data_IF_348740353958
#
_entry.id   IF_348740353958
#
_cell.length_a   1.000
_cell.length_b   1.000
_cell.length_c   1.000
_cell.angle_alpha   90.00
_cell.angle_beta   90.00
_cell.angle_gamma   90.00
#
_symmetry.space_group_name_H-M   'P 1'
#
loop_
_entity.id
_entity.type
_entity.pdbx_description
1 polymer ?
#
# COMPACT_ATOMS: atom_id res chain seq x y z
N UNK A 1 14.06 0.16 34.26
CA UNK A 1 14.74 -1.31 33.85
C UNK A 1 14.69 -1.00 32.58
N UNK A 2 15.94 -1.40 31.60
CA UNK A 2 16.14 -1.09 30.34
C UNK A 2 16.25 -2.30 29.87
N UNK A 3 15.46 -2.96 28.29
CA UNK A 3 15.40 -4.44 27.86
C UNK A 3 16.11 -4.02 26.80
N UNK A 4 17.19 -4.85 26.96
CA UNK A 4 18.12 -4.44 25.51
C UNK A 4 17.38 -5.20 23.95
N UNK A 5 16.14 -4.61 23.51
CA UNK A 5 15.73 -5.12 22.65
C UNK A 5 15.54 -4.26 22.38
N UNK A 6 15.26 -4.18 20.47
CA UNK A 6 14.01 -3.20 19.39
C UNK A 6 13.06 -3.63 19.54
N UNK A 7 12.45 -2.51 20.24
CA UNK A 7 10.82 -2.19 19.94
C UNK A 7 10.32 -2.07 18.60
N UNK A 8 9.39 -2.70 17.77
CA UNK A 8 8.48 -2.45 16.48
C UNK A 8 7.28 -1.78 16.89
N UNK A 9 6.90 -0.30 16.56
CA UNK A 9 5.92 0.15 16.92
C UNK A 9 4.89 0.44 15.32
N UNK A 10 4.30 -0.50 15.26
CA UNK A 10 3.27 -0.11 14.03
C UNK A 10 2.12 0.80 14.52
N UNK A 11 2.21 1.84 12.89
CA UNK A 11 1.17 2.81 13.06
C UNK A 11 0.34 3.22 12.21
N UNK A 12 -0.64 3.45 11.58
CA UNK A 12 -1.12 4.05 10.65
C UNK A 12 -1.11 5.79 10.96
N UNK A 13 -0.68 5.82 9.45
CA UNK A 13 -0.94 7.80 9.26
C UNK A 13 -2.35 8.27 9.67
N UNK A 14 -2.64 9.42 9.33
CA UNK A 14 -3.93 10.77 9.24
C UNK A 14 -4.59 10.13 8.33
N UNK A 15 -5.73 10.63 8.04
CA UNK A 15 -6.17 10.84 7.34
C UNK A 15 -5.89 11.73 5.70
N UNK A 16 -4.42 12.70 6.09
CA UNK A 16 -3.90 13.23 5.61
C UNK A 16 -2.51 12.37 4.45
N UNK A 17 -2.45 11.27 5.35
CA UNK A 17 -1.33 10.41 5.02
C UNK A 17 0.38 10.74 5.27
N UNK A 18 0.29 11.84 5.81
CA UNK A 18 1.31 12.34 6.52
C UNK A 18 2.64 12.39 7.65
N UNK A 19 1.36 12.37 8.52
CA UNK A 19 1.73 12.01 9.81
C UNK A 19 0.98 10.99 10.68
N UNK A 20 1.43 10.73 11.48
CA UNK A 20 0.78 9.24 12.12
C UNK A 20 -0.40 10.28 12.88
N UNK A 21 -0.96 9.21 13.09
CA UNK A 21 -2.64 9.43 13.63
C UNK A 21 -2.49 9.65 15.19
N UNK A 22 -2.22 10.63 16.35
CA UNK A 22 -2.93 10.62 17.14
C UNK A 22 -1.73 12.07 17.86
N UNK A 23 -0.86 11.35 18.96
CA UNK A 23 -0.21 12.25 20.09
C UNK A 23 1.43 12.22 19.07
N UNK A 24 2.04 13.84 19.10
CA UNK A 24 2.96 13.99 18.41
C UNK A 24 4.43 13.33 19.48
N UNK A 25 4.13 13.02 20.51
CA UNK A 25 4.91 12.12 21.42
C UNK A 25 5.46 10.85 20.74
N UNK A 26 4.40 10.27 20.19
CA UNK A 26 5.20 9.17 19.61
C UNK A 26 6.51 9.42 18.91
N UNK A 27 6.13 10.05 17.59
CA UNK A 27 7.55 10.83 16.62
C UNK A 27 8.38 10.99 17.38
N UNK A 28 8.30 12.02 18.48
CA UNK A 28 8.88 12.37 19.21
C UNK A 28 10.44 11.59 20.06
N UNK A 29 9.67 10.64 20.69
CA UNK A 29 10.05 9.74 21.35
C UNK A 29 10.73 8.44 20.50
N UNK A 30 10.65 8.53 19.23
CA UNK A 30 11.35 6.94 18.43
C UNK A 30 12.49 7.66 17.59
N UNK A 31 13.35 7.00 17.78
CA UNK A 31 14.57 7.22 17.34
C UNK A 31 14.64 7.09 15.32
N UNK A 32 13.99 6.09 14.74
CA UNK A 32 13.42 5.85 13.14
C UNK A 32 12.44 5.52 12.85
N UNK A 33 11.70 6.86 11.94
CA UNK A 33 10.43 6.56 11.42
C UNK A 33 9.99 5.79 10.15
N UNK A 34 9.89 4.77 9.80
CA UNK A 34 9.72 4.20 8.23
C UNK A 34 8.64 4.49 7.83
N UNK A 35 8.22 5.06 6.95
CA UNK A 35 7.15 5.10 6.29
C UNK A 35 7.00 4.35 4.52
N UNK A 36 5.96 3.47 4.35
CA UNK A 36 5.75 2.66 3.38
C UNK A 36 4.40 3.71 2.73
N UNK A 37 4.35 3.90 1.64
CA UNK A 37 4.03 4.60 0.66
C UNK A 37 3.29 3.45 -0.63
N UNK A 38 2.03 3.05 -0.76
CA UNK A 38 1.77 2.40 -2.15
C UNK A 38 2.15 3.70 -3.30
N UNK A 39 2.97 2.79 -4.40
CA UNK A 39 3.01 3.49 -5.60
C UNK A 39 2.64 2.52 -7.03
N UNK A 40 1.52 2.31 -7.48
CA UNK A 40 1.10 1.43 -8.01
C UNK A 40 0.85 0.26 -7.77
N UNK A 41 2.46 -0.86 -8.33
CA UNK A 41 2.54 -2.10 -7.64
C UNK A 41 4.04 -2.24 -6.80
N UNK A 42 4.57 -0.91 -6.58
CA UNK A 42 5.61 -1.22 -5.98
C UNK A 42 4.92 -0.08 -4.39
N UNK A 43 6.17 -0.37 -3.31
CA UNK A 43 5.82 0.20 -2.11
C UNK A 43 6.64 0.49 -1.73
N UNK A 44 7.04 1.98 -1.62
CA UNK A 44 8.17 2.59 -1.40
C UNK A 44 8.09 1.97 0.31
N UNK A 45 9.69 1.65 0.80
CA UNK A 45 9.85 1.79 1.92
C UNK A 45 11.48 3.04 1.87
N UNK A 46 10.96 3.89 3.29
CA UNK A 46 11.29 5.09 3.23
C UNK A 46 11.86 5.70 4.65
N UNK A 47 12.71 6.17 4.73
CA UNK A 47 13.19 6.71 6.43
C UNK A 47 12.86 8.21 6.53
N UNK A 48 11.26 8.22 7.42
CA UNK A 48 11.00 9.41 7.66
C UNK A 48 11.50 10.28 8.48
N UNK A 49 12.02 9.87 9.22
CA UNK A 49 12.96 10.25 10.57
C UNK A 49 14.04 9.49 11.05
N UNK A 50 15.15 9.94 11.34
CA UNK A 50 16.38 9.08 11.84
C UNK A 50 17.02 10.65 13.32
N UNK A 51 17.47 9.68 14.10
CA UNK A 51 17.66 10.49 15.08
C UNK A 51 19.30 9.07 15.28
N UNK A 52 20.28 10.11 15.57
CA UNK A 52 21.74 10.15 15.65
C UNK A 52 22.16 9.34 14.54
N UNK A 53 21.40 8.79 13.53
CA UNK A 53 21.71 8.07 12.14
C UNK A 53 21.77 8.29 11.06
N UNK A 54 22.12 8.24 10.20
CA UNK A 54 22.45 9.05 8.89
C UNK A 54 20.45 7.96 8.44
N UNK A 55 19.54 8.63 7.72
CA UNK A 55 18.95 8.15 7.14
C UNK A 55 18.86 7.00 5.89
N UNK A 56 18.24 5.67 6.21
CA UNK A 56 18.54 4.43 4.64
C UNK A 56 18.26 5.15 3.74
N UNK A 57 18.09 4.87 2.60
CA UNK A 57 18.18 5.12 1.01
C UNK A 57 16.95 4.67 1.00
N UNK A 58 15.81 5.31 0.55
CA UNK A 58 14.65 4.60 -0.01
C UNK A 58 14.68 3.51 -0.70
N UNK A 59 13.64 2.37 -0.40
CA UNK A 59 13.68 0.84 -1.28
C UNK A 59 12.62 1.07 -1.55
N UNK A 60 12.20 0.06 -2.80
CA UNK A 60 11.13 -0.20 -3.48
C UNK A 60 10.97 -1.91 -3.53
N UNK A 61 9.43 -2.01 -2.69
CA UNK A 61 9.84 -3.37 -2.36
C UNK A 61 8.41 -3.89 -3.35
N UNK A 62 7.90 -4.55 -3.61
CA UNK A 62 6.46 -5.72 -3.89
C UNK A 62 6.15 -6.82 -3.00
N UNK A 63 4.90 -7.14 -2.90
CA UNK A 63 4.31 -8.21 -1.99
C UNK A 63 4.51 -9.11 -3.58
N UNK A 64 5.39 -10.54 -2.65
CA UNK A 64 4.90 -11.64 -3.29
C UNK A 64 4.46 -12.46 -2.56
N UNK A 65 3.47 -12.79 -2.77
CA UNK A 65 2.34 -13.87 -2.51
C UNK A 65 3.09 -15.27 -2.47
N UNK A 66 2.85 -16.36 -1.28
CA UNK A 66 3.69 -17.14 -0.93
C UNK A 66 2.28 -18.24 -0.39
N UNK A 67 2.54 -19.42 -0.89
CA UNK A 67 1.75 -20.22 -0.06
C UNK A 67 2.04 -21.36 0.91
N UNK A 68 1.50 -21.24 1.76
CA UNK A 68 1.88 -22.11 3.31
C UNK A 68 1.13 -23.27 3.09
N UNK A 69 2.06 -24.49 4.05
CA UNK A 69 1.20 -25.33 4.21
C UNK A 69 -0.26 -25.40 4.83
N UNK A 70 -0.74 -26.25 4.33
CA UNK A 70 -2.40 -26.34 4.73
C UNK A 70 -3.49 -24.89 3.70
N UNK A 71 -3.12 -24.92 2.43
CA UNK A 71 -3.66 -23.95 1.80
C UNK A 71 -3.92 -22.60 1.80
N UNK A 72 -3.14 -22.54 2.93
CA UNK A 72 -2.94 -20.84 3.10
C UNK A 72 -1.99 -19.85 1.90
N UNK A 73 -2.24 -18.43 2.13
CA UNK A 73 -1.56 -17.89 1.32
C UNK A 73 -1.11 -16.44 2.38
N UNK A 74 0.05 -16.25 2.56
CA UNK A 74 0.95 -15.26 3.11
C UNK A 74 1.68 -14.36 2.13
N UNK A 75 1.88 -12.97 1.99
CA UNK A 75 2.49 -12.26 1.15
C UNK A 75 4.03 -11.81 2.16
N UNK A 76 4.83 -11.70 1.34
CA UNK A 76 6.28 -11.23 2.06
C UNK A 76 6.89 -10.09 0.41
N UNK A 77 7.41 -9.02 1.31
CA UNK A 77 7.60 -8.28 0.46
C UNK A 77 9.18 -8.53 -0.32
N UNK A 78 9.59 -8.47 -1.17
CA UNK A 78 10.90 -8.26 -1.70
C UNK A 78 11.51 -7.17 -1.97
N UNK A 79 12.45 -6.74 -2.62
CA UNK A 79 13.49 -5.61 -3.20
C UNK A 79 12.66 -5.92 -4.85
N UNK A 80 12.31 -4.50 -4.84
CA UNK A 80 12.34 -4.34 -6.37
C UNK A 80 12.90 -3.20 -7.21
N UNK A 81 12.96 -3.44 -7.95
CA UNK A 81 13.69 -2.07 -9.27
C UNK A 81 12.57 -0.62 -10.01
N UNK A 82 12.74 0.07 -9.32
CA UNK A 82 11.62 0.99 -9.66
C UNK A 82 11.97 1.16 -11.33
N UNK A 83 11.54 0.48 -12.43
CA UNK A 83 11.16 0.64 -13.50
C UNK A 83 10.42 2.22 -13.98
N UNK A 84 10.71 2.82 -14.76
CA UNK A 84 10.42 4.19 -15.31
C UNK A 84 9.85 3.48 -16.46
N UNK A 85 8.45 3.56 -15.75
CA UNK A 85 7.62 2.54 -17.26
C UNK A 85 7.09 3.62 -18.45
N UNK A 86 7.64 2.57 -19.85
CA UNK A 86 7.28 2.79 -20.84
C UNK A 86 6.22 2.43 -21.76
N UNK A 87 5.93 2.86 -22.73
CA UNK A 87 4.79 2.61 -23.66
C UNK A 87 5.14 1.08 -23.84
N UNK A 88 6.25 0.78 -23.50
CA UNK A 88 6.64 -0.58 -24.05
C UNK A 88 6.38 -1.89 -23.14
N UNK A 89 6.40 -1.46 -22.00
CA UNK A 89 5.99 -1.79 -20.74
C UNK A 89 4.41 -2.56 -20.70
N UNK A 90 4.51 -3.64 -19.81
CA UNK A 90 3.28 -4.14 -19.71
C UNK A 90 2.64 -2.83 -18.90
N UNK A 91 1.10 -2.82 -18.79
CA UNK A 91 0.30 -2.08 -17.58
C UNK A 91 0.41 -3.01 -16.62
N UNK A 92 0.27 -2.09 -15.50
CA UNK A 92 -0.39 -2.58 -14.18
C UNK A 92 -1.62 -3.24 -13.64
N UNK A 93 -2.07 -3.93 -13.19
CA UNK A 93 -3.38 -4.12 -12.94
C UNK A 93 -4.18 -3.09 -12.72
N UNK A 94 -4.05 -2.12 -11.90
CA UNK A 94 -4.85 -0.89 -11.80
C UNK A 94 -5.17 0.06 -12.92
N UNK A 95 -3.89 0.41 -13.76
CA UNK A 95 -3.57 0.93 -15.16
C UNK A 95 -4.27 0.17 -16.22
N UNK A 96 -4.50 -1.36 -16.29
CA UNK A 96 -5.17 -2.36 -16.92
C UNK A 96 -7.03 -2.34 -16.55
N UNK A 97 -7.15 -2.11 -15.39
CA UNK A 97 -8.58 -1.83 -15.14
C UNK A 97 -9.03 -0.88 -15.46
N UNK A 98 -8.30 -0.03 -15.44
CA UNK A 98 -9.09 1.56 -15.91
C UNK A 98 -9.02 1.61 -17.45
N UNK A 99 -8.01 1.14 -18.42
CA UNK A 99 -8.01 1.59 -20.24
C UNK A 99 -9.12 0.15 -20.29
N UNK A 100 -9.34 -0.61 -19.41
CA UNK A 100 -10.36 -1.54 -19.44
C UNK A 100 -11.92 -0.96 -19.45
N UNK A 101 -12.01 -0.88 -18.66
CA UNK A 101 -13.34 0.26 -17.95
C UNK A 101 -13.77 1.05 -18.75
N UNK A 102 -12.67 2.27 -19.52
CA UNK A 102 -12.62 3.22 -20.35
C UNK A 102 -13.08 2.60 -21.34
N UNK A 103 -12.92 1.16 -21.93
CA UNK A 103 -13.18 0.57 -22.82
C UNK A 103 -14.70 0.25 -23.45
N UNK A 104 -15.18 0.09 -22.29
CA UNK A 104 -16.27 -0.14 -22.61
C UNK A 104 -17.27 0.49 -23.64
N UNK A 105 -18.11 0.02 -24.08
CA UNK A 105 -19.05 0.78 -24.88
C UNK A 105 -19.80 2.18 -24.16
N UNK A 106 -20.40 2.06 -23.23
CA UNK A 106 -20.79 3.14 -22.38
C UNK A 106 -20.06 3.82 -21.91
N UNK A 107 -18.88 3.91 -22.30
CA UNK A 107 -17.71 5.32 -21.97
C UNK A 107 -17.25 5.91 -23.04
N UNK A 108 -17.48 5.79 -24.04
CA UNK A 108 -17.34 6.30 -25.08
C UNK A 108 -17.02 7.65 -25.24
N UNK A 109 -17.95 8.22 -24.49
CA UNK A 109 -17.75 9.95 -24.65
C UNK A 109 -17.05 10.17 -23.18
N UNK A 110 -15.98 9.35 -22.60
CA UNK A 110 -15.49 9.69 -21.83
C UNK A 110 -16.23 9.03 -20.01
N UNK A 111 -15.22 8.90 -19.57
CA UNK A 111 -16.15 8.51 -17.96
C UNK A 111 -15.26 9.49 -16.70
N UNK A 112 -16.11 10.00 -15.84
CA UNK A 112 -15.75 11.07 -14.53
C UNK A 112 -14.84 10.10 -13.48
N UNK A 113 -13.67 10.65 -12.87
CA UNK A 113 -13.02 10.06 -12.25
C UNK A 113 -14.05 9.21 -11.12
N UNK A 114 -15.09 10.07 -10.54
CA UNK A 114 -16.03 8.97 -9.87
C UNK A 114 -16.61 7.52 -10.38
N UNK A 115 -16.89 7.86 -11.57
CA UNK A 115 -17.31 6.72 -12.24
C UNK A 115 -16.27 5.54 -12.84
N UNK A 116 -15.12 6.35 -12.80
CA UNK A 116 -13.98 5.17 -12.94
C UNK A 116 -13.49 4.45 -11.36
N UNK A 117 -13.14 5.03 -10.80
CA UNK A 117 -13.44 4.81 -8.84
C UNK A 117 -14.58 3.63 -8.67
N UNK A 118 -15.83 3.86 -8.74
CA UNK A 118 -17.07 3.23 -8.80
C UNK A 118 -16.55 1.60 -9.46
N UNK A 119 -16.54 2.05 -10.68
CA UNK A 119 -16.47 0.50 -11.61
C UNK A 119 -15.23 -0.34 -11.50
N UNK A 120 -14.37 0.54 -10.87
CA UNK A 120 -12.96 -0.49 -10.98
C UNK A 120 -12.26 -0.95 -9.76
N UNK A 121 -13.18 -0.15 -8.47
CA UNK A 121 -13.07 -0.30 -7.06
C UNK A 121 -11.35 0.25 -6.57
N UNK A 122 -11.08 1.03 -7.78
CA UNK A 122 -9.63 1.50 -6.75
C UNK A 122 -9.72 3.15 -6.83
N UNK A 123 -9.33 3.26 -5.16
CA UNK A 123 -8.79 4.33 -4.08
C UNK A 123 -8.84 5.26 -4.90
N UNK A 124 -9.29 6.24 -4.29
CA UNK A 124 -9.15 7.96 -5.10
C UNK A 124 -7.74 8.25 -4.98
N UNK A 125 -7.35 7.98 -4.01
CA UNK A 125 -5.64 8.61 -4.01
C UNK A 125 -4.56 7.65 -4.89
N UNK A 126 -5.26 6.47 -5.21
CA UNK A 126 -4.42 5.71 -6.46
C UNK A 126 -5.07 5.84 -7.92
N UNK A 127 -6.38 6.16 -7.65
CA UNK A 127 -6.92 6.09 -9.16
C UNK A 127 -6.28 7.37 -9.47
N UNK A 128 -6.01 8.77 -8.93
CA UNK A 128 -5.74 10.37 -9.63
C UNK A 128 -4.08 9.66 -9.84
N UNK A 129 -3.29 8.88 -9.08
CA UNK A 129 -2.04 8.68 -9.58
C UNK A 129 -1.60 7.87 -10.90
N UNK A 130 -2.74 7.08 -10.94
CA UNK A 130 -2.86 6.02 -12.34
C UNK A 130 -3.64 6.74 -13.73
N UNK A 131 -4.52 7.64 -13.00
CA UNK A 131 -4.99 8.76 -14.54
C UNK A 131 -4.11 9.95 -15.05
N UNK A 132 -2.80 10.06 -14.31
CA UNK A 132 -1.83 11.21 -14.35
C UNK A 132 -0.98 10.28 -15.25
N UNK A 133 -0.24 8.85 -14.87
CA UNK A 133 0.80 7.87 -15.09
C UNK A 133 -0.23 8.01 -16.90
N UNK A 134 -1.49 7.26 -16.80
CA UNK A 134 -1.80 6.92 -18.19
C UNK A 134 -1.97 8.10 -19.09
N UNK A 135 -1.77 9.09 -18.63
CA UNK A 135 -2.04 10.61 -19.86
C UNK A 135 -0.89 10.98 -19.64
N UNK A 136 0.32 10.59 -18.86
CA UNK A 136 1.90 10.88 -19.60
C UNK A 136 2.53 9.47 -20.15
N UNK A 137 1.82 8.51 -20.50
CA UNK A 137 2.15 7.32 -21.02
C UNK A 137 0.94 7.01 -22.18
N UNK A 138 0.33 8.36 -22.39
CA UNK A 138 -0.80 8.37 -23.71
C UNK A 138 -1.92 7.31 -24.14
N UNK A 139 -1.85 6.64 -23.06
CA UNK A 139 -3.12 5.53 -23.29
C UNK A 139 -4.42 6.36 -22.78
N UNK A 140 -4.71 7.83 -22.56
CA UNK A 140 -6.11 8.31 -22.24
C UNK A 140 -5.70 9.47 -22.39
N UNK A 141 -6.77 10.37 -22.33
CA UNK A 141 -6.90 11.53 -22.53
C UNK A 141 -7.54 12.26 -21.48
N UNK A 142 -7.49 13.54 -21.24
CA UNK A 142 -8.58 14.49 -19.93
C UNK A 142 -9.12 14.89 -20.85
N UNK A 143 -10.57 15.32 -21.01
CA UNK A 143 -11.14 15.90 -21.86
C UNK A 143 -11.95 17.25 -20.79
N UNK A 144 -11.75 18.69 -21.15
CA UNK A 144 -11.63 19.49 -20.24
C UNK A 144 -13.30 19.66 -20.67
N UNK A 145 -14.18 20.43 -19.46
CA UNK A 145 -15.79 20.20 -19.40
C UNK A 145 -16.08 20.42 -18.03
N UNK A 146 -17.40 21.01 -17.80
CA UNK A 146 -17.42 21.74 -16.19
C UNK A 146 -17.21 20.32 -15.27
N UNK A 147 -17.21 18.91 -15.60
CA UNK A 147 -16.51 18.36 -14.72
C UNK A 147 -15.45 17.37 -15.71
N UNK A 148 -14.30 16.82 -15.64
CA UNK A 148 -13.32 16.17 -16.37
C UNK A 148 -13.51 15.21 -16.64
N UNK A 149 -13.72 14.47 -17.75
CA UNK A 149 -13.97 13.17 -18.14
C UNK A 149 -12.28 12.60 -18.58
N UNK A 150 -12.42 11.37 -18.38
CA UNK A 150 -11.43 10.67 -19.04
C UNK A 150 -11.71 9.87 -20.96
N UNK A 151 -10.99 9.97 -21.52
CA UNK A 151 -11.22 8.64 -22.72
C UNK A 151 -9.93 8.14 -23.24
N UNK A 152 -10.29 7.07 -23.50
CA UNK A 152 -9.34 6.30 -24.19
C UNK A 152 -8.25 6.95 -25.48
N UNK A 153 -7.26 7.04 -25.56
CA UNK A 153 -6.01 7.44 -26.83
C UNK A 153 -6.81 6.48 -27.41
N UNK A 154 -5.92 6.91 -28.89
CA UNK A 154 -5.51 6.32 -29.97
C UNK A 154 -4.95 4.60 -29.54
N UNK A 155 -3.71 4.73 -28.84
CA UNK A 155 -3.16 4.06 -28.33
C UNK A 155 -3.27 3.06 -27.24
N UNK A 156 -4.46 3.85 -26.62
CA UNK A 156 -5.09 2.58 -25.69
C UNK A 156 -5.87 1.57 -26.02
N UNK A 157 -6.38 2.29 -27.43
CA UNK A 157 -7.66 1.29 -27.72
C UNK A 157 -6.12 -0.02 -28.52
N UNK A 158 -5.77 0.56 -29.13
CA UNK A 158 -4.90 -0.21 -29.73
C UNK A 158 -4.30 -1.67 -28.06
N UNK A 159 -4.61 -1.13 -27.36
CA UNK A 159 -3.74 -1.97 -26.10
C UNK A 159 -4.97 -2.71 -25.85
N UNK A 160 -5.91 -2.50 -25.55
CA UNK A 160 -6.91 -3.27 -25.33
C UNK A 160 -7.18 -3.67 -26.22
N UNK A 161 -7.43 -3.76 -27.32
CA UNK A 161 -7.80 -4.82 -28.43
C UNK A 161 -6.44 -5.76 -28.88
N UNK A 162 -5.51 -5.83 -28.11
CA UNK A 162 -4.51 -7.03 -28.09
C UNK A 162 -3.77 -7.29 -26.49
N UNK A 163 -4.82 -7.77 -26.44
CA UNK A 163 -4.92 -8.35 -24.46
C UNK A 163 -3.38 -9.52 -24.32
N UNK A 164 -2.81 -9.82 -25.44
CA UNK A 164 -1.98 -10.29 -25.32
C UNK A 164 -0.27 -9.67 -25.10
N UNK A 165 -0.39 -9.90 -23.45
CA UNK A 165 0.48 -10.27 -22.99
C UNK A 165 -0.01 -10.45 -21.26
N UNK A 166 -0.38 -11.77 -20.57
CA UNK A 166 -0.65 -11.90 -18.88
C UNK A 166 0.72 -11.05 -18.52
N UNK A 167 0.50 -10.05 -17.27
CA UNK A 167 1.21 -9.49 -17.11
C UNK A 167 2.78 -11.11 -16.53
N UNK A 168 3.39 -10.10 -17.38
CA UNK A 168 4.82 -11.72 -16.88
C UNK A 168 5.77 -11.44 -15.87
N UNK A 169 5.31 -12.09 -14.98
CA UNK A 169 5.82 -12.13 -13.48
C UNK A 169 7.28 -11.71 -13.90
N UNK A 170 7.45 -10.98 -12.82
CA UNK A 170 8.76 -9.73 -13.10
C UNK A 170 10.14 -10.82 -13.69
N UNK A 171 11.37 -10.08 -14.37
CA UNK A 171 11.99 -10.51 -15.06
C UNK A 171 12.59 -11.40 -13.32
N UNK A 172 12.63 -12.58 -13.74
CA UNK A 172 13.61 -13.48 -12.71
C UNK A 172 14.52 -12.97 -12.98
N UNK A 173 15.25 -11.79 -12.02
CA UNK A 173 16.75 -11.46 -12.29
C UNK A 173 17.03 -12.87 -11.01
N UNK A 174 18.07 -13.71 -11.37
CA UNK A 174 18.63 -14.67 -10.51
C UNK A 174 18.85 -14.56 -8.84
N UNK A 175 17.82 -14.40 -7.89
CA UNK A 175 17.82 -14.00 -6.68
C UNK A 175 19.43 -14.84 -6.35
N UNK A 176 20.63 -13.96 -6.45
CA UNK A 176 22.12 -14.65 -5.54
C UNK A 176 21.78 -15.06 -4.91
N UNK A 177 22.21 -16.36 -4.81
CA UNK A 177 22.36 -17.40 -3.64
C UNK A 177 23.44 -16.96 -3.00
N UNK A 178 22.79 -16.88 -1.91
CA UNK A 178 23.76 -16.20 -0.71
C UNK A 178 23.14 -15.62 0.68
N UNK A 179 22.90 -16.48 1.38
CA UNK A 179 22.78 -16.97 2.81
C UNK A 179 22.50 -17.81 3.60
N UNK A 180 23.54 -19.22 2.85
CA UNK A 180 23.24 -20.50 4.06
C UNK A 180 23.94 -19.93 5.21
N UNK A 181 23.44 -19.73 6.24
CA UNK A 181 24.30 -19.32 7.34
C UNK A 181 23.67 -18.86 8.43
N UNK A 182 22.73 -18.73 8.60
CA UNK A 182 21.93 -18.67 10.17
C UNK A 182 21.11 -20.04 10.73
N UNK A 183 21.70 -21.22 11.29
CA UNK A 183 21.17 -21.54 12.25
C UNK A 183 20.23 -21.11 13.57
N UNK A 184 18.99 -20.77 13.68
CA UNK A 184 18.55 -20.02 14.87
C UNK A 184 18.60 -21.45 16.19
N UNK A 185 18.85 -21.13 17.43
CA UNK A 185 18.37 -22.38 18.45
C UNK A 185 17.47 -22.10 18.98
N UNK A 186 16.33 -22.93 18.94
CA UNK A 186 15.23 -22.52 19.00
C UNK A 186 14.91 -22.81 20.32
N UNK A 187 14.99 -21.91 21.36
CA UNK A 187 14.40 -22.14 22.33
C UNK A 187 12.66 -22.08 22.85
N UNK A 188 12.22 -23.48 23.39
CA UNK A 188 11.42 -23.66 23.69
C UNK A 188 10.81 -22.74 24.88
N UNK A 189 9.48 -21.87 24.68
CA UNK A 189 9.34 -21.09 25.93
C UNK A 189 8.28 -21.55 26.76
N UNK A 190 8.09 -21.87 27.68
CA UNK A 190 6.93 -22.44 28.38
C UNK A 190 6.54 -21.10 29.37
N UNK A 191 5.14 -20.88 28.71
CA UNK A 191 4.40 -19.92 29.55
C UNK A 191 4.04 -20.85 30.83
N UNK A 192 3.76 -20.11 32.01
CA UNK A 192 3.35 -20.43 33.05
C UNK A 192 2.27 -19.28 33.22
N UNK A 193 0.76 -19.72 32.86
CA UNK A 193 -0.13 -18.34 33.41
C UNK A 193 -0.27 -18.22 34.93
N UNK A 194 -0.13 -17.41 36.09
CA UNK A 194 -0.44 -16.64 37.17
C UNK A 194 -1.64 -15.72 37.13
N UNK A 195 -3.14 -16.47 36.79
CA UNK A 195 -4.19 -15.58 37.25
C UNK A 195 -4.07 -14.79 38.40
N UNK A 196 -3.72 -13.39 38.48
CA UNK A 196 -4.13 -12.33 39.54
C UNK A 196 -5.71 -11.51 39.36
N UNK A 197 -6.89 -11.83 39.96
CA UNK A 197 -8.04 -11.04 40.38
C UNK A 197 -7.75 -9.99 41.08
N UNK A 198 -8.00 -8.86 40.45
CA UNK A 198 -7.91 -7.23 41.09
C UNK A 198 -9.71 -6.38 40.35
N UNK A 199 -10.28 -6.63 41.26
CA UNK A 199 -11.41 -5.31 41.58
C UNK A 199 -10.81 -4.16 41.42
N UNK A 200 -11.88 -3.10 41.75
CA UNK A 200 -13.33 -2.79 41.40
C UNK A 200 -13.24 -1.18 40.49
N UNK A 201 -14.10 -1.02 40.10
CA UNK A 201 -14.54 0.88 39.87
C UNK A 201 -15.71 1.04 39.19
N UNK A 202 -16.89 0.99 39.87
CA UNK A 202 -18.21 2.09 39.21
C UNK A 202 -17.98 3.34 38.86
N UNK A 203 -18.52 4.00 38.12
CA UNK A 203 -19.57 4.28 36.98
C UNK A 203 -19.81 5.26 36.64
N UNK A 204 -20.43 5.72 35.37
CA UNK A 204 -20.88 6.70 35.10
C UNK A 204 -21.54 6.71 33.50
N UNK A 205 -23.30 6.79 33.70
CA UNK A 205 -24.30 7.68 32.82
C UNK A 205 -23.67 8.90 32.32
N UNK A 206 -24.07 9.13 30.57
CA UNK A 206 -25.15 8.86 29.84
C UNK A 206 -24.93 9.66 29.08
N UNK A 207 -25.39 9.57 27.79
CA UNK A 207 -25.45 10.45 26.49
C UNK A 207 -25.93 10.03 24.99
N UNK A 208 -27.00 9.35 24.78
CA UNK A 208 -27.70 9.74 23.36
C UNK A 208 -27.23 10.00 21.66
N UNK A 209 -27.70 8.62 21.49
CA UNK A 209 -28.05 8.46 19.94
C UNK A 209 -27.48 9.23 18.67
N UNK A 210 -27.27 8.94 17.64
CA UNK A 210 -27.07 9.28 16.37
C UNK A 210 -27.03 8.10 15.05
N UNK A 211 -28.13 7.61 14.69
CA UNK A 211 -27.81 7.19 13.42
C UNK A 211 -27.40 7.87 12.13
N UNK A 212 -26.14 7.37 11.77
CA UNK A 212 -26.32 7.62 9.99
C UNK A 212 -25.21 6.81 9.59
N UNK A 213 -25.87 6.13 8.32
CA UNK A 213 -25.61 5.35 7.11
C UNK A 213 -23.56 5.03 7.08
N UNK A 214 -23.52 3.52 7.19
CA UNK A 214 -22.50 2.85 6.84
C UNK A 214 -21.92 3.16 5.62
N UNK A 215 -21.87 3.78 4.53
CA UNK A 215 -20.95 3.85 3.32
C UNK A 215 -19.75 3.24 3.45
N UNK A 216 -19.52 1.66 3.09
CA UNK A 216 -18.33 1.03 3.20
C UNK A 216 -16.75 1.76 2.34
N UNK A 217 -16.22 2.45 3.01
CA UNK A 217 -14.98 3.02 2.68
C UNK A 217 -13.65 2.03 3.17
N UNK A 218 -13.23 1.15 1.64
CA UNK A 218 -12.45 0.71 1.91
C UNK A 218 -11.20 1.23 2.37
N UNK A 219 -10.66 0.92 3.30
CA UNK A 219 -9.39 1.78 3.89
C UNK A 219 -8.24 1.38 3.53
N UNK A 220 -7.45 2.30 2.79
CA UNK A 220 -5.68 2.04 2.25
C UNK A 220 -4.92 2.19 3.61
N UNK A 221 -4.66 1.30 4.19
CA UNK A 221 -3.90 0.88 5.31
C UNK A 221 -2.71 1.48 4.90
N UNK A 222 -1.86 2.70 4.75
CA UNK A 222 -0.67 2.75 5.30
C UNK A 222 0.10 2.43 6.73
N UNK A 223 1.16 1.63 6.54
CA UNK A 223 2.03 1.15 7.63
C UNK A 223 2.76 1.98 7.98
N UNK A 224 3.00 2.98 9.35
CA UNK A 224 4.14 2.79 9.59
C UNK A 224 5.10 1.92 10.24
N UNK A 225 6.14 2.28 9.88
CA UNK A 225 6.90 0.74 11.11
C UNK A 225 8.20 1.63 11.61
N UNK A 226 8.32 1.53 13.11
CA UNK A 226 9.12 2.58 13.91
C UNK A 226 9.99 1.63 14.88
N UNK A 227 11.40 2.04 15.10
CA UNK A 227 12.37 1.56 15.27
C UNK A 227 13.06 2.36 16.73
N UNK A 228 13.30 2.12 18.14
CA UNK A 228 14.02 2.24 18.74
C UNK A 228 15.36 1.28 18.87
N UNK A 229 16.32 2.60 19.05
CA UNK A 229 17.44 1.58 19.13
C UNK A 229 18.47 2.95 20.39
N UNK A 230 18.25 1.93 21.55
CA UNK A 230 18.93 2.14 22.65
C UNK A 230 20.59 1.87 22.99
#
# INVERSE_FOLDING_TARGET
>A
QELECATLLVHHTSKEGKVERGNSALRANHDVMIRLTGDDDLILVECSKSKDAKAFPTQYMRLLPVSLPDSESSAVMVIADKVIQTKQDDLTLNQQKIVNTLALSDNSDGASAADIAESTGVGRGTLQRVLSRLIDLGYILRVSGDIPKYQLAADGKVRVDSPDSPPTHPPTHPLSPANSGLTHPTHSFSMKNENESGESGESGESGESGESGESGKVRQHELLTIFNYQ
#
